data_IF_516651636509
#
_entry.id   IF_516651636509
#
_cell.length_a   1.000
_cell.length_b   1.000
_cell.length_c   1.000
_cell.angle_alpha   90.00
_cell.angle_beta   90.00
_cell.angle_gamma   90.00
#
_symmetry.space_group_name_H-M   'P 1'
#
loop_
_entity.id
_entity.type
_entity.pdbx_description
1 polymer ?
#
# COMPACT_ATOMS: atom_id res chain seq x y z
N UNK A 1 -13.85 -22.77 -14.07
CA UNK A 1 -13.10 -23.29 -12.41
C UNK A 1 -11.74 -22.92 -12.88
N UNK A 2 -11.09 -21.64 -11.90
CA UNK A 2 -9.66 -21.07 -11.91
C UNK A 2 -9.25 -22.11 -10.88
N UNK A 3 -8.17 -22.13 -11.23
CA UNK A 3 -7.25 -23.59 -10.59
C UNK A 3 -6.72 -22.53 -9.69
N UNK A 4 -6.84 -23.53 -8.22
CA UNK A 4 -6.41 -22.86 -7.00
C UNK A 4 -4.91 -23.08 -7.23
N UNK A 5 -4.15 -21.90 -7.53
CA UNK A 5 -2.30 -22.76 -7.49
C UNK A 5 -1.79 -21.95 -6.10
N UNK A 6 -0.75 -22.94 -5.52
CA UNK A 6 -0.33 -22.78 -4.45
C UNK A 6 0.34 -21.11 -4.17
N UNK A 7 0.90 -20.48 -5.44
CA UNK A 7 1.02 -19.18 -5.63
C UNK A 7 0.02 -18.38 -4.83
N UNK A 8 -0.74 -18.60 -5.03
CA UNK A 8 -1.93 -17.59 -4.60
C UNK A 8 -1.70 -17.67 -2.49
N UNK A 9 -1.43 -18.76 -1.79
CA UNK A 9 -1.51 -18.33 -0.68
C UNK A 9 -0.43 -17.56 0.01
N UNK A 10 0.70 -17.79 -1.35
CA UNK A 10 1.73 -17.15 -1.12
C UNK A 10 1.19 -15.10 -0.83
N UNK A 11 0.70 -14.87 -1.90
CA UNK A 11 0.41 -13.54 -2.27
C UNK A 11 -0.73 -13.11 -0.74
N UNK A 12 -1.80 -13.85 -0.18
CA UNK A 12 -2.43 -13.58 1.14
C UNK A 12 -1.29 -13.40 2.39
N UNK A 13 -0.35 -14.07 2.52
CA UNK A 13 0.84 -13.44 3.84
C UNK A 13 1.37 -12.75 3.03
N UNK A 14 1.34 -12.20 1.76
CA UNK A 14 2.94 -11.13 1.82
C UNK A 14 2.66 -9.72 2.00
N UNK A 15 1.15 -9.46 2.24
CA UNK A 15 1.25 -7.98 3.19
C UNK A 15 2.41 -7.54 4.31
N UNK A 16 1.61 -9.29 5.18
CA UNK A 16 1.96 -9.33 6.39
C UNK A 16 4.23 -9.41 6.73
N UNK A 17 4.38 -10.07 5.58
CA UNK A 17 5.73 -10.68 5.10
C UNK A 17 6.17 -9.06 5.13
N UNK A 18 5.98 -8.38 3.97
CA UNK A 18 6.50 -6.79 3.97
C UNK A 18 6.29 -6.40 4.82
N UNK A 19 5.33 -6.47 5.59
CA UNK A 19 5.29 -5.41 7.12
C UNK A 19 6.55 -6.04 8.07
N UNK A 20 7.13 -6.93 7.99
CA UNK A 20 8.24 -7.33 8.90
C UNK A 20 9.54 -7.30 8.00
N UNK A 21 9.56 -7.72 6.98
CA UNK A 21 10.41 -7.26 6.02
C UNK A 21 10.81 -5.85 5.83
N UNK A 22 10.38 -4.81 6.25
CA UNK A 22 10.61 -3.57 6.21
C UNK A 22 10.72 -2.93 7.38
N UNK A 23 10.66 -3.70 8.38
CA UNK A 23 10.73 -3.29 10.22
C UNK A 23 12.42 -4.27 10.04
N UNK A 24 12.35 -4.96 9.98
CA UNK A 24 13.36 -6.15 9.49
C UNK A 24 14.64 -5.16 8.91
N UNK A 25 14.16 -4.01 7.75
CA UNK A 25 15.44 -4.25 7.27
C UNK A 25 15.48 -2.06 8.18
N UNK A 26 14.70 -1.70 8.40
CA UNK A 26 14.67 -0.37 9.06
C UNK A 26 16.10 -0.41 10.46
N UNK A 27 15.45 -1.62 11.21
CA UNK A 27 15.99 -1.91 12.25
C UNK A 27 17.81 -2.56 12.03
N UNK A 28 17.44 -3.14 10.99
CA UNK A 28 18.83 -3.74 10.28
C UNK A 28 19.81 -2.19 9.92
N UNK A 29 19.52 -1.39 9.45
CA UNK A 29 20.41 -0.18 9.20
C UNK A 29 20.21 1.13 9.39
N UNK A 30 19.55 1.00 10.52
CA UNK A 30 18.71 1.65 11.34
C UNK A 30 18.56 3.22 10.81
N UNK A 31 17.44 3.19 9.89
CA UNK A 31 16.95 4.52 8.98
C UNK A 31 16.17 4.85 9.48
N UNK A 32 15.60 4.46 10.34
CA UNK A 32 14.40 5.33 11.61
C UNK A 32 15.84 6.64 12.27
N UNK A 33 16.78 5.98 12.59
CA UNK A 33 17.83 7.17 13.50
C UNK A 33 18.41 8.53 12.39
N UNK A 34 18.74 7.96 11.07
CA UNK A 34 19.72 8.80 10.41
C UNK A 34 18.50 9.24 9.82
N UNK A 35 17.68 8.98 8.98
CA UNK A 35 16.36 9.38 7.89
C UNK A 35 15.10 9.65 8.28
N UNK A 36 14.99 8.96 9.39
CA UNK A 36 13.67 9.14 10.29
C UNK A 36 12.58 8.69 9.09
N UNK A 37 12.82 7.62 8.34
CA UNK A 37 12.10 7.16 7.36
C UNK A 37 11.40 5.76 8.43
N UNK A 38 10.15 5.28 7.88
CA UNK A 38 9.00 4.55 8.37
C UNK A 38 8.97 3.84 8.07
N UNK A 39 8.81 2.52 8.52
CA UNK A 39 8.58 1.18 7.33
C UNK A 39 6.76 1.35 6.43
N UNK A 40 6.19 1.86 6.96
CA UNK A 40 4.95 1.98 6.33
C UNK A 40 5.50 2.59 5.12
N UNK A 41 6.69 3.51 4.99
CA UNK A 41 7.12 4.13 3.96
C UNK A 41 7.58 3.48 2.82
N UNK A 42 8.55 2.69 3.56
CA UNK A 42 9.08 1.58 2.40
C UNK A 42 8.04 0.55 1.85
N UNK A 43 7.07 0.36 2.54
CA UNK A 43 6.36 -0.99 1.76
C UNK A 43 5.13 -0.48 1.09
N UNK A 44 4.93 0.65 0.66
CA UNK A 44 3.78 1.56 -0.61
C UNK A 44 4.56 0.60 -1.46
N UNK A 45 5.73 0.94 -2.49
CA UNK A 45 6.37 0.04 -3.58
C UNK A 45 6.08 -1.75 -3.85
N UNK A 46 6.43 -2.06 -2.24
CA UNK A 46 6.08 -3.68 -2.37
C UNK A 46 4.62 -3.96 -2.40
N UNK A 47 3.92 -3.27 -1.71
CA UNK A 47 2.33 -3.48 -1.76
C UNK A 47 1.80 -3.25 -3.01
N UNK A 48 2.45 -2.31 -3.80
CA UNK A 48 1.92 -1.88 -4.74
C UNK A 48 1.75 -2.80 -6.30
N UNK A 49 3.47 -3.94 -6.25
CA UNK A 49 3.39 -4.86 -6.89
C UNK A 49 2.97 -5.95 -6.08
N UNK A 50 2.33 -6.52 -4.92
CA UNK A 50 1.87 -7.05 -4.52
C UNK A 50 -0.01 -7.57 -5.20
N UNK A 51 -0.12 -6.06 -5.88
CA UNK A 51 -1.86 -5.50 -5.81
C UNK A 51 -1.45 -6.20 -7.59
N UNK A 52 -0.13 -5.32 -7.94
CA UNK A 52 -0.59 -5.95 -9.80
C UNK A 52 -0.54 -7.04 -9.30
N UNK A 53 0.06 -8.06 -9.25
CA UNK A 53 0.23 -9.52 -9.55
C UNK A 53 -1.18 -10.27 -8.61
N UNK A 54 -1.45 -10.04 -7.52
CA UNK A 54 -2.94 -10.59 -7.44
C UNK A 54 -4.35 -9.56 -8.50
N UNK A 55 -4.10 -8.48 -8.27
CA UNK A 55 -5.32 -8.45 -9.69
C UNK A 55 -5.21 -9.10 -10.82
N UNK A 56 -4.01 -9.24 -11.73
CA UNK A 56 -4.08 -9.43 -12.63
C UNK A 56 -4.18 -11.14 -13.10
N UNK A 57 -3.38 -11.60 -11.58
CA UNK A 57 -4.02 -13.43 -11.58
C UNK A 57 -5.44 -13.70 -11.33
N UNK A 58 -6.49 -12.37 -10.77
CA UNK A 58 -7.74 -12.55 -10.69
C UNK A 58 -8.46 -12.68 -11.55
N UNK A 59 -8.38 -11.31 -11.79
CA UNK A 59 -9.38 -10.17 -12.53
C UNK A 59 -9.01 -9.93 -14.42
N UNK A 60 -7.80 -10.87 -14.88
CA UNK A 60 -6.77 -10.28 -15.93
C UNK A 60 -6.51 -8.84 -16.30
N UNK A 61 -6.98 -8.27 -14.94
CA UNK A 61 -6.74 -6.55 -14.83
C UNK A 61 -6.00 -6.00 -14.30
N UNK A 62 -4.82 -4.89 -14.24
CA UNK A 62 -4.25 -4.54 -12.93
C UNK A 62 -4.97 -3.10 -12.29
N UNK A 63 -5.21 -3.50 -10.96
CA UNK A 63 -5.94 -2.52 -10.54
C UNK A 63 -5.11 -1.12 -10.14
N UNK A 64 -3.65 -1.32 -10.23
CA UNK A 64 -2.66 -0.65 -9.84
C UNK A 64 -2.99 0.73 -10.38
N UNK A 65 -3.61 1.13 -11.81
CA UNK A 65 -3.74 2.30 -12.16
C UNK A 65 -4.89 3.11 -11.57
N UNK A 66 -5.99 2.79 -10.95
CA UNK A 66 -6.83 2.87 -10.49
C UNK A 66 -6.41 3.50 -9.29
N UNK A 67 -5.25 2.32 -7.84
CA UNK A 67 -4.72 3.01 -7.18
C UNK A 67 -3.73 4.46 -7.43
N UNK A 68 -3.05 4.66 -8.57
CA UNK A 68 -2.68 5.98 -8.87
C UNK A 68 -3.68 6.64 -8.79
N UNK A 69 -4.45 6.88 -9.40
CA UNK A 69 -5.36 7.70 -9.55
C UNK A 69 -5.78 8.54 -8.33
N UNK A 70 -6.32 7.25 -6.98
CA UNK A 70 -6.62 7.45 -5.52
C UNK A 70 -5.59 8.05 -5.11
N UNK A 71 -4.23 7.48 -5.10
CA UNK A 71 -2.97 7.93 -4.93
C UNK A 71 -2.83 10.28 -5.16
N UNK A 72 -3.00 10.26 -6.47
CA UNK A 72 -3.13 11.69 -6.74
C UNK A 72 -4.72 12.67 -5.62
N UNK A 73 -5.66 11.63 -5.93
CA UNK A 73 -6.89 12.53 -5.55
C UNK A 73 -6.34 12.66 -4.22
N UNK A 74 -5.79 11.92 -3.35
CA UNK A 74 -5.69 12.04 -1.87
C UNK A 74 -4.91 12.86 -1.89
N UNK A 75 -3.43 13.25 -2.58
CA UNK A 75 -2.51 14.14 -2.45
C UNK A 75 -3.11 15.72 -2.58
N UNK A 76 -4.18 15.53 -3.76
CA UNK A 76 -4.93 17.03 -3.57
C UNK A 76 -5.69 16.88 -2.43
N UNK A 77 -6.39 16.16 -1.78
CA UNK A 77 -6.97 16.22 -0.41
C UNK A 77 -6.55 16.80 0.35
N UNK A 78 -5.32 15.93 1.03
CA UNK A 78 -4.34 16.53 1.98
C UNK A 78 -3.37 17.65 2.11
N UNK A 79 -3.12 18.00 0.54
CA UNK A 79 -3.16 19.38 0.20
C UNK A 79 -3.91 20.43 0.88
N UNK A 80 -5.28 20.55 0.39
CA UNK A 80 -6.22 21.20 0.49
C UNK A 80 -6.37 21.43 2.65
N UNK A 81 -6.73 19.76 2.84
CA UNK A 81 -6.81 19.78 4.15
C UNK A 81 -5.66 20.85 5.12
N UNK A 82 -4.23 20.80 4.79
CA UNK A 82 -2.87 21.10 5.17
C UNK A 82 -3.39 22.73 5.13
N UNK A 83 -3.70 23.04 3.79
CA UNK A 83 -3.93 24.84 3.44
C UNK A 83 -4.50 25.07 4.51
N UNK A 84 -6.08 24.68 5.12
CA UNK A 84 -7.31 24.57 5.08
C UNK A 84 -6.96 25.13 6.98
N UNK A 85 -6.51 23.93 7.69
CA UNK A 85 -6.40 23.62 8.96
C UNK A 85 -4.85 24.67 9.60
N UNK A 86 -4.07 24.61 8.93
CA UNK A 86 -2.57 25.37 8.83
C UNK A 86 -2.32 26.47 8.52
N UNK A 87 -2.98 27.17 7.55
CA UNK A 87 -2.32 28.11 6.81
C UNK A 87 -1.47 27.85 5.74
N UNK A 88 -0.33 27.21 6.10
CA UNK A 88 0.42 27.27 5.54
C UNK A 88 1.31 25.48 5.33
N UNK A 89 1.32 25.39 3.82
CA UNK A 89 1.53 24.22 3.28
C UNK A 89 3.59 23.52 3.86
N UNK A 90 3.46 22.93 5.24
CA UNK A 90 4.98 22.40 5.50
C UNK A 90 4.86 21.05 4.75
N UNK A 91 6.10 21.37 3.92
CA UNK A 91 6.23 20.19 2.98
C UNK A 91 6.72 18.88 3.43
N UNK A 92 7.17 18.80 4.42
CA UNK A 92 7.69 17.38 5.15
C UNK A 92 6.81 17.14 6.30
N UNK A 93 5.87 17.68 6.72
CA UNK A 93 5.01 17.58 6.98
C UNK A 93 3.60 16.83 6.59
N UNK A 94 3.37 17.14 5.58
CA UNK A 94 2.42 17.04 4.31
C UNK A 94 2.95 15.80 4.08
N UNK A 95 4.42 15.55 2.73
CA UNK A 95 4.74 14.17 2.62
C UNK A 95 5.01 12.94 3.45
N UNK A 96 5.03 13.31 4.83
CA UNK A 96 4.74 11.91 5.85
C UNK A 96 3.25 12.28 5.62
N UNK A 97 2.39 12.88 5.96
CA UNK A 97 0.90 12.30 6.07
C UNK A 97 0.55 11.83 5.08
N UNK A 98 0.47 12.12 4.09
CA UNK A 98 0.41 11.94 2.58
C UNK A 98 0.81 10.49 2.46
N UNK A 99 2.57 10.47 2.62
CA UNK A 99 2.65 8.74 2.50
C UNK A 99 2.16 7.93 3.32
N UNK A 100 1.66 8.28 4.44
CA UNK A 100 1.43 7.25 5.56
C UNK A 100 -0.42 7.15 5.08
N UNK A 101 -1.02 7.88 4.55
CA UNK A 101 -2.36 7.36 3.78
C UNK A 101 -1.97 6.60 2.94
N UNK A 102 -1.46 7.01 2.04
CA UNK A 102 -1.12 5.97 0.78
C UNK A 102 -1.02 4.71 0.99
N UNK A 103 0.16 4.69 2.22
CA UNK A 103 0.01 3.19 2.56
C UNK A 103 -1.19 2.24 3.50
N UNK A 104 -1.56 3.41 4.10
CA UNK A 104 -3.27 2.86 4.95
C UNK A 104 -4.03 2.12 3.56
N UNK A 105 -4.09 2.98 2.59
CA UNK A 105 -4.89 3.13 1.69
C UNK A 105 -4.74 1.43 0.85
N UNK A 106 -3.71 1.57 0.91
CA UNK A 106 -3.39 0.69 -0.21
C UNK A 106 -3.14 -0.81 0.62
N UNK A 107 -2.87 -0.71 1.77
CA UNK A 107 -3.47 -2.02 2.99
C UNK A 107 -4.38 -2.44 2.90
N UNK A 108 -5.48 -1.54 3.17
CA UNK A 108 -6.99 -1.47 3.28
C UNK A 108 -7.26 -2.55 2.13
N UNK A 109 -6.83 -1.95 0.69
CA UNK A 109 -7.31 -2.12 -0.85
C UNK A 109 -7.00 -3.57 -0.88
N UNK A 110 -5.70 -3.80 -0.63
CA UNK A 110 -5.18 -5.34 -0.52
C UNK A 110 -5.48 -5.99 0.35
N UNK A 111 -6.46 -5.86 1.46
CA UNK A 111 -7.29 -7.16 2.18
C UNK A 111 -8.79 -6.81 1.60
N UNK A 112 -9.00 -5.94 1.23
CA UNK A 112 -10.43 -6.09 0.11
C UNK A 112 -10.26 -6.91 -1.13
N UNK A 113 -9.11 -7.04 -1.58
CA UNK A 113 -8.53 -7.64 -2.85
C UNK A 113 -8.41 -8.85 -1.89
N UNK A 114 -7.88 -9.59 -1.77
CA UNK A 114 -8.24 -10.73 -1.34
C UNK A 114 -9.03 -11.14 -0.21
N UNK A 115 -10.21 -10.86 0.01
CA UNK A 115 -11.80 -11.07 0.50
C UNK A 115 -12.20 -11.27 -0.58
N UNK A 116 -12.39 -10.59 -1.49
CA UNK A 116 -12.80 -10.53 -3.34
C UNK A 116 -12.40 -11.85 -3.91
N UNK A 117 -11.47 -11.85 -3.57
CA UNK A 117 -11.08 -13.40 -4.61
C UNK A 117 -11.09 -14.32 -3.31
N UNK A 118 -11.22 -14.46 -2.00
CA UNK A 118 -11.96 -15.91 -2.01
C UNK A 118 -13.31 -15.85 -2.80
N UNK A 119 -14.13 -14.87 -2.54
CA UNK A 119 -15.40 -14.73 -2.43
C UNK A 119 -15.70 -15.41 -4.15
N UNK A 120 -14.84 -14.94 -4.95
CA UNK A 120 -14.98 -15.73 -6.48
C UNK A 120 -14.01 -16.80 -6.50
N UNK A 121 -13.31 -17.51 -5.73
CA UNK A 121 -13.28 -18.91 -5.48
C UNK A 121 -14.42 -19.83 -4.85
N UNK A 122 -15.11 -19.48 -3.76
CA UNK A 122 -16.03 -20.12 -3.46
C UNK A 122 -17.49 -19.72 -3.75
N UNK A 123 -17.66 -18.79 -4.84
CA UNK A 123 -18.83 -18.61 -5.80
C UNK A 123 -18.94 -19.20 -7.07
#
# INVERSE_FOLDING_TARGET
>A
MVSFSAIMLFWYVFPIVVLFACNFIISTFSLTERYKVKSPDIAIPFLLLGLNELSKNTYEQSIVPYLIISILLLGIGVAVFQAYYYGEIIYGRYFKMFWRLVFLISMILYVVLILLNIFHYIA
#
